data_IF_656739601329
#
_entry.id   IF_656739601329
#
_cell.length_a   1.000
_cell.length_b   1.000
_cell.length_c   1.000
_cell.angle_alpha   90.00
_cell.angle_beta   90.00
_cell.angle_gamma   90.00
#
_symmetry.space_group_name_H-M   'P 1'
#
loop_
_entity.id
_entity.type
_entity.pdbx_description
1 polymer ?
#
# COMPACT_ATOMS: atom_id res chain seq x y z
N UNK A 1 23.85 -1.80 0.91
CA UNK A 1 22.53 -2.12 0.36
C UNK A 1 22.09 -1.28 1.69
N UNK A 2 21.31 0.26 1.70
CA UNK A 2 20.49 0.26 2.95
C UNK A 2 19.06 -0.02 2.57
N UNK A 3 18.13 -0.45 3.54
CA UNK A 3 16.63 -0.41 3.31
C UNK A 3 16.40 0.13 4.80
N UNK A 4 15.04 1.08 4.00
CA UNK A 4 14.32 1.57 5.21
C UNK A 4 13.01 0.95 5.29
N UNK A 5 12.21 0.69 5.76
CA UNK A 5 10.66 0.43 6.15
C UNK A 5 10.07 1.33 6.96
N UNK A 6 8.60 1.73 6.68
CA UNK A 6 7.62 2.45 6.93
C UNK A 6 6.34 1.81 6.98
N UNK A 7 5.96 1.60 8.27
CA UNK A 7 4.80 0.84 8.70
C UNK A 7 3.72 1.60 9.10
N UNK A 8 2.65 1.89 8.48
CA UNK A 8 1.60 2.46 8.64
C UNK A 8 -0.05 2.07 8.73
N UNK A 9 -0.86 2.75 9.60
CA UNK A 9 -2.17 2.12 9.85
C UNK A 9 -3.24 3.28 8.93
N UNK A 10 -3.93 2.37 7.89
CA UNK A 10 -4.58 3.42 7.34
C UNK A 10 -6.35 2.86 7.72
N UNK A 11 -7.12 3.81 7.86
CA UNK A 11 -8.89 3.35 7.53
C UNK A 11 -9.29 4.06 6.45
N UNK A 12 -9.95 2.35 6.19
CA UNK A 12 -10.43 2.71 4.37
C UNK A 12 -11.37 2.14 3.82
N UNK A 13 -12.51 2.22 3.38
CA UNK A 13 -13.48 1.46 2.68
C UNK A 13 -13.34 1.33 1.20
N UNK A 14 -13.55 -0.01 0.69
CA UNK A 14 -13.22 -0.50 -0.61
C UNK A 14 -14.66 -1.87 -0.65
N UNK A 15 -14.96 -2.05 -1.95
CA UNK A 15 -15.79 -2.90 -2.12
C UNK A 15 -15.10 -3.50 -3.92
N UNK A 16 -15.20 -5.56 -3.78
CA UNK A 16 -14.57 -5.68 -4.88
C UNK A 16 -15.32 -5.89 -6.10
N UNK A 17 -14.99 -5.94 -7.45
CA UNK A 17 -15.88 -6.64 -8.40
C UNK A 17 -14.91 -8.18 -8.75
N UNK A 18 -16.02 -8.75 -8.41
CA UNK A 18 -15.52 -10.36 -8.85
C UNK A 18 -16.16 -11.40 -9.68
N UNK A 19 -15.75 -11.95 -9.90
CA UNK A 19 -16.66 -13.06 -11.32
C UNK A 19 -17.44 -14.22 -10.76
N UNK A 20 -17.81 -13.71 -9.01
CA UNK A 20 -18.73 -14.60 -8.38
C UNK A 20 -19.40 -13.96 -6.87
N UNK A 21 -20.16 -14.79 -6.65
CA UNK A 21 -20.96 -13.54 -5.82
C UNK A 21 -20.18 -13.80 -4.56
N UNK A 22 -20.16 -12.69 -3.67
CA UNK A 22 -19.04 -12.83 -2.37
C UNK A 22 -19.84 -11.53 -2.06
N UNK A 23 -19.74 -11.04 -0.53
CA UNK A 23 -19.66 -10.49 0.66
C UNK A 23 -18.91 -9.28 0.00
N UNK A 24 -17.87 -9.64 -0.31
CA UNK A 24 -16.79 -8.47 -0.60
C UNK A 24 -17.19 -7.75 -1.72
N UNK A 25 -17.91 -8.02 -2.58
CA UNK A 25 -18.82 -7.20 -3.45
C UNK A 25 -19.57 -5.88 -2.56
N UNK A 26 -19.90 -6.02 -1.49
CA UNK A 26 -20.65 -4.55 -0.61
C UNK A 26 -19.63 -3.70 0.22
N UNK A 27 -19.73 -2.78 -0.24
CA UNK A 27 -18.93 -1.60 0.33
C UNK A 27 -18.63 -1.89 2.37
N UNK A 28 -17.32 -2.21 2.05
CA UNK A 28 -16.80 -2.21 3.49
C UNK A 28 -15.78 -1.97 3.98
N UNK A 29 -15.55 -1.89 5.07
CA UNK A 29 -14.53 -0.93 5.97
C UNK A 29 -13.08 -1.91 6.07
N UNK A 30 -11.54 -1.30 6.76
CA UNK A 30 -11.09 -2.31 7.18
C UNK A 30 -9.82 -1.09 8.31
N UNK A 31 -9.45 -1.37 8.85
CA UNK A 31 -8.19 -0.92 8.94
C UNK A 31 -6.86 -1.69 8.64
N UNK A 32 -6.41 -0.85 7.63
CA UNK A 32 -4.99 -1.61 6.81
C UNK A 32 -3.98 -1.31 7.50
N UNK A 33 -3.15 -2.19 7.48
CA UNK A 33 -1.81 -1.56 8.48
C UNK A 33 -0.68 -2.04 6.82
N UNK A 34 -0.14 -0.93 6.42
CA UNK A 34 0.74 -0.78 5.23
C UNK A 34 2.45 -1.11 5.69
N UNK A 35 2.62 -1.85 4.83
CA UNK A 35 4.48 -1.96 5.40
C UNK A 35 5.27 -1.33 4.22
N UNK A 36 5.83 -0.52 3.90
CA UNK A 36 6.79 -0.51 2.24
C UNK A 36 8.22 -0.35 2.94
N UNK A 37 8.46 -1.11 2.30
CA UNK A 37 9.86 -1.56 1.99
C UNK A 37 11.16 -0.78 0.78
N UNK A 38 12.09 -0.13 1.16
CA UNK A 38 12.70 0.51 -0.25
C UNK A 38 14.07 0.58 0.26
N UNK A 39 14.82 0.31 -0.98
CA UNK A 39 16.23 -0.30 -0.46
C UNK A 39 17.00 0.88 -1.30
N UNK A 40 18.41 1.04 -1.56
CA UNK A 40 19.58 1.71 -2.42
C UNK A 40 20.99 1.37 -1.74
N UNK A 41 21.71 1.31 -2.69
CA UNK A 41 23.18 1.01 -2.59
C UNK A 41 23.63 2.24 -2.10
N UNK A 42 23.20 3.58 -2.18
CA UNK A 42 23.72 4.89 -1.93
C UNK A 42 22.73 5.85 -1.20
N UNK A 43 23.16 6.31 -0.76
CA UNK A 43 22.00 7.33 0.29
C UNK A 43 22.30 8.30 -0.46
N UNK A 44 21.20 9.50 -0.40
CA UNK A 44 21.08 10.73 -1.42
C UNK A 44 21.99 11.66 -1.04
N UNK A 45 22.10 12.90 -1.03
CA UNK A 45 22.38 14.11 -0.62
C UNK A 45 22.24 14.60 0.72
N UNK A 46 20.87 14.05 1.45
CA UNK A 46 20.41 14.14 2.99
C UNK A 46 21.05 12.80 3.83
N UNK A 47 21.73 12.04 2.92
CA UNK A 47 21.47 10.69 3.92
C UNK A 47 20.81 9.75 3.89
N UNK A 48 19.92 10.20 2.98
CA UNK A 48 18.87 8.74 2.77
C UNK A 48 18.27 8.35 1.71
N UNK A 49 18.12 6.98 1.94
CA UNK A 49 17.03 6.26 0.64
C UNK A 49 15.73 6.78 0.50
N UNK A 50 15.39 7.03 1.00
CA UNK A 50 14.11 8.09 0.47
C UNK A 50 13.72 8.67 1.93
N UNK A 51 12.69 9.82 2.22
CA UNK A 51 12.37 10.35 2.90
C UNK A 51 10.98 9.16 3.70
N UNK A 52 10.86 9.22 5.23
CA UNK A 52 9.59 8.23 5.35
C UNK A 52 8.51 9.54 5.38
N UNK A 53 8.69 10.46 5.77
CA UNK A 53 7.27 11.26 5.33
C UNK A 53 7.21 11.62 4.04
N UNK A 54 7.65 11.26 2.62
CA UNK A 54 7.38 11.05 1.05
C UNK A 54 6.41 9.63 1.35
N UNK A 55 7.18 8.77 2.21
CA UNK A 55 6.23 7.72 2.10
C UNK A 55 4.86 7.69 2.57
N UNK A 56 4.70 7.96 3.86
CA UNK A 56 3.31 8.35 4.50
C UNK A 56 2.84 9.45 3.84
N UNK A 57 2.95 10.39 2.90
CA UNK A 57 2.40 10.74 1.99
C UNK A 57 1.50 10.68 1.03
N UNK A 58 2.37 9.65 0.28
CA UNK A 58 1.85 8.91 -1.09
C UNK A 58 0.86 8.15 -0.41
N UNK A 59 0.87 7.31 0.96
CA UNK A 59 0.10 6.02 1.30
C UNK A 59 -0.97 7.23 1.52
N UNK A 60 -1.01 8.03 2.63
CA UNK A 60 -2.24 8.31 3.52
C UNK A 60 -2.86 9.25 2.48
N UNK A 61 -2.36 10.24 2.08
CA UNK A 61 -2.97 11.01 1.31
C UNK A 61 -4.34 10.11 -0.01
N UNK A 62 -4.11 9.24 -0.05
CA UNK A 62 -4.46 8.20 -1.38
C UNK A 62 -5.84 7.40 -0.75
N UNK A 63 -4.99 7.41 0.30
CA UNK A 63 -5.98 6.26 1.00
C UNK A 63 -6.79 6.16 2.43
N UNK A 64 -6.09 7.44 3.35
CA UNK A 64 -6.67 7.34 4.65
C UNK A 64 -8.13 7.87 4.48
N UNK A 65 -9.04 7.12 5.11
CA UNK A 65 -10.31 8.22 5.23
C UNK A 65 -11.07 7.74 4.03
N UNK A 66 -10.65 7.19 3.16
CA UNK A 66 -11.29 6.97 1.66
C UNK A 66 -11.90 6.20 1.27
N UNK A 67 -12.82 5.98 0.83
CA UNK A 67 -13.39 4.98 0.06
C UNK A 67 -12.63 4.76 -1.46
N UNK A 68 -11.47 3.46 -1.40
CA UNK A 68 -10.59 3.13 -2.61
C UNK A 68 -11.10 3.18 -3.78
N UNK A 69 -12.36 2.54 -4.50
CA UNK A 69 -12.84 2.64 -5.54
C UNK A 69 -12.46 4.14 -5.98
N UNK A 70 -12.76 5.32 -5.13
CA UNK A 70 -13.09 6.38 -5.70
C UNK A 70 -11.68 7.00 -6.34
N UNK A 71 -10.74 6.15 -5.77
CA UNK A 71 -9.43 6.96 -5.82
C UNK A 71 -8.60 5.99 -7.04
N UNK A 72 -8.85 4.67 -6.73
CA UNK A 72 -8.24 3.50 -7.77
C UNK A 72 -8.99 3.74 -8.88
N UNK A 73 -8.65 3.34 -10.35
CA UNK A 73 -9.17 2.92 -11.29
C UNK A 73 -9.16 1.71 -11.71
N UNK A 74 -8.78 0.13 -10.33
CA UNK A 74 -9.15 -0.46 -10.74
C UNK A 74 -9.39 -1.59 -9.29
N UNK A 75 -9.75 -2.41 -9.45
CA UNK A 75 -10.09 -3.52 -8.59
C UNK A 75 -9.52 -3.77 -7.29
N UNK A 76 -10.32 -2.98 -5.87
CA UNK A 76 -9.28 -2.70 -5.19
C UNK A 76 -8.48 -3.33 -4.07
N UNK A 77 -8.23 -4.77 -4.58
CA UNK A 77 -7.49 -5.90 -3.75
C UNK A 77 -6.66 -5.64 -2.87
N UNK A 78 -5.99 -6.60 -2.18
CA UNK A 78 -4.83 -6.16 -0.91
C UNK A 78 -3.63 -5.89 -2.29
N UNK A 79 -3.43 -6.83 -3.41
CA UNK A 79 -3.06 -7.17 -3.56
C UNK A 79 -2.80 -5.74 -4.90
N UNK A 80 -3.37 -5.77 -5.76
CA UNK A 80 -3.63 -4.10 -6.49
C UNK A 80 -2.82 -3.12 -5.66
N UNK A 81 -3.38 -2.61 -4.40
CA UNK A 81 -2.99 -1.57 -3.77
C UNK A 81 -1.80 -2.08 -3.44
N UNK A 82 -1.35 -3.37 -3.00
CA UNK A 82 0.06 -2.99 -2.62
C UNK A 82 1.26 -3.00 -3.90
N UNK A 83 0.91 -3.27 -5.02
CA UNK A 83 1.57 -2.63 -6.46
C UNK A 83 1.64 -1.62 -6.37
N UNK A 84 0.33 -0.54 -6.40
CA UNK A 84 -0.11 0.39 -6.67
C UNK A 84 1.39 1.57 -6.22
N UNK A 85 0.97 0.84 -4.56
CA UNK A 85 1.99 1.80 -3.71
C UNK A 85 3.43 1.20 -4.32
N UNK A 86 3.80 0.60 -3.94
CA UNK A 86 4.86 0.48 -4.67
C UNK A 86 5.56 0.62 -5.92
N UNK A 87 4.79 0.86 -6.76
CA UNK A 87 4.64 1.98 -8.22
C UNK A 87 4.86 3.65 -8.29
N UNK A 88 4.74 3.56 -7.00
CA UNK A 88 4.64 5.28 -6.68
C UNK A 88 5.47 5.83 -5.92
N UNK A 89 6.63 5.09 -5.21
CA UNK A 89 7.94 5.63 -4.23
C UNK A 89 8.85 4.71 -5.23
N UNK A 90 9.89 5.96 -5.37
CA UNK A 90 11.11 5.67 -5.85
C UNK A 90 11.81 4.71 -5.07
N UNK A 91 13.10 3.74 -5.28
CA UNK A 91 13.58 2.88 -4.56
C UNK A 91 12.53 1.56 -3.70
N UNK A 92 10.70 2.27 -3.65
CA UNK A 92 10.61 0.76 -3.40
C UNK A 92 10.69 -0.81 -3.90
N UNK A 93 10.71 -1.60 -3.35
CA UNK A 93 10.65 -3.18 -3.92
C UNK A 93 9.52 -3.74 -3.06
N UNK A 94 8.94 -3.47 -1.90
CA UNK A 94 8.39 -4.72 -1.77
C UNK A 94 7.26 -3.91 -0.82
N UNK A 95 5.65 -3.69 -1.11
CA UNK A 95 4.83 -3.62 0.10
C UNK A 95 4.25 -4.95 0.51
N UNK A 96 3.54 -4.52 1.81
CA UNK A 96 2.73 -5.65 2.48
C UNK A 96 1.46 -4.84 3.06
N UNK A 97 0.80 -5.13 2.00
CA UNK A 97 -0.92 -4.72 2.75
C UNK A 97 -1.36 -6.00 3.12
N UNK A 98 -1.67 -5.56 4.92
CA UNK A 98 -2.47 -6.73 5.71
C UNK A 98 -4.01 -5.60 5.69
N UNK A 99 -4.52 -6.61 5.47
CA UNK A 99 -6.14 -5.79 5.36
C UNK A 99 -6.94 -6.31 6.64
N UNK A 100 -6.79 -7.02 6.93
CA UNK A 100 -7.31 -7.67 8.62
C UNK A 100 -6.18 -8.79 9.13
N UNK A 101 -6.52 -9.11 10.77
CA UNK A 101 -5.06 -10.08 11.08
C UNK A 101 -4.52 -10.92 10.50
N UNK A 102 -5.69 -11.51 10.01
CA UNK A 102 -5.12 -12.82 9.09
C UNK A 102 -4.65 -12.94 7.46
N UNK A 103 -5.44 -11.94 6.94
CA UNK A 103 -5.08 -11.78 5.38
C UNK A 103 -4.24 -10.67 5.10
N UNK A 104 -3.06 -10.84 4.34
CA UNK A 104 -1.87 -10.08 3.99
C UNK A 104 -1.62 -10.43 2.84
N UNK A 105 -1.49 -9.49 1.82
CA UNK A 105 -1.23 -9.61 0.86
C UNK A 105 0.53 -9.02 0.66
N UNK A 106 1.27 -9.35 -0.32
CA UNK A 106 2.67 -8.84 -0.31
C UNK A 106 3.17 -8.75 -1.87
N UNK A 107 3.57 -7.27 -2.37
CA UNK A 107 3.72 -7.20 -3.96
C UNK A 107 5.50 -7.13 -3.60
N UNK A 108 6.44 -7.99 -4.47
CA UNK A 108 7.41 -7.82 -4.28
C UNK A 108 8.33 -7.66 -5.97
N UNK A 109 9.51 -6.58 -6.13
CA UNK A 109 9.65 -6.91 -7.47
C UNK A 109 10.50 -7.73 -7.65
N UNK A 110 10.19 -8.01 -9.55
CA UNK A 110 11.28 -8.94 -9.58
C UNK A 110 13.25 -8.63 -9.68
#
# INVERSE_FOLDING_TARGET
MYTVIKRMEVSAAHSLKLSYQSKCENLHGHNWIITVYCRSKELNADGMVVDFSHIKQVVKEQLDHRNINEVLPFNPTAENIARCICDQIPTCFKVEVQESESNIAVYEED
#
